data_IF_949419077114
#
_entry.id   IF_949419077114
#
_cell.length_a   1.000
_cell.length_b   1.000
_cell.length_c   1.000
_cell.angle_alpha   90.00
_cell.angle_beta   90.00
_cell.angle_gamma   90.00
#
_symmetry.space_group_name_H-M   'P 1'
#
loop_
_entity.id
_entity.type
_entity.pdbx_description
1 polymer ?
#
# COMPACT_ATOMS: atom_id res chain seq x y z
N UNK A 1 6.56 -13.10 -10.47
CA UNK A 1 6.30 -11.68 -11.89
C UNK A 1 7.37 -10.85 -11.02
N UNK A 2 8.19 -10.50 -11.03
CA UNK A 2 9.00 -9.12 -10.74
C UNK A 2 8.14 -7.78 -11.49
N UNK A 3 7.55 -7.15 -10.36
CA UNK A 3 6.44 -5.68 -11.15
C UNK A 3 7.43 -4.71 -10.14
N UNK A 4 8.01 -3.91 -11.64
CA UNK A 4 7.97 -1.83 -11.33
C UNK A 4 6.95 -1.11 -11.94
N UNK A 5 7.05 0.06 -11.78
CA UNK A 5 6.33 0.68 -12.69
C UNK A 5 6.08 0.68 -14.25
N UNK A 6 6.95 -0.44 -15.09
CA UNK A 6 6.78 0.09 -16.04
C UNK A 6 5.94 -0.97 -16.63
N UNK A 7 5.89 -2.43 -15.91
CA UNK A 7 5.09 -3.42 -16.32
C UNK A 7 3.91 -3.40 -15.16
N UNK A 8 3.74 -2.52 -14.58
CA UNK A 8 2.34 -2.48 -13.52
C UNK A 8 1.19 -2.55 -13.66
N UNK A 9 0.77 -1.80 -14.80
CA UNK A 9 -0.66 -1.73 -15.62
C UNK A 9 -0.38 -3.25 -16.11
N UNK A 10 0.03 -3.72 -16.75
CA UNK A 10 0.02 -5.19 -16.96
C UNK A 10 -0.60 -6.30 -15.97
N UNK A 11 0.44 -5.70 -14.69
CA UNK A 11 0.58 -6.97 -13.81
C UNK A 11 -1.05 -6.58 -12.91
N UNK A 12 -1.37 -5.45 -12.63
CA UNK A 12 -2.52 -4.83 -12.11
C UNK A 12 -3.53 -5.90 -12.77
N UNK A 13 -3.73 -5.78 -14.14
CA UNK A 13 -4.37 -6.06 -15.37
C UNK A 13 -4.75 -7.99 -14.75
N UNK A 14 -3.40 -8.50 -14.58
CA UNK A 14 -3.22 -10.25 -14.15
C UNK A 14 -3.93 -10.10 -12.89
N UNK A 15 -3.16 -9.27 -11.59
CA UNK A 15 -3.75 -9.51 -10.96
C UNK A 15 -5.13 -9.45 -10.50
N UNK A 16 -5.90 -8.79 -11.34
CA UNK A 16 -7.51 -8.03 -11.12
C UNK A 16 -7.92 -9.23 -11.68
N UNK A 17 -7.67 -9.20 -12.65
CA UNK A 17 -8.36 -10.95 -13.56
C UNK A 17 -8.16 -12.66 -12.43
N UNK A 18 -7.16 -12.73 -11.77
CA UNK A 18 -7.03 -13.86 -11.01
C UNK A 18 -7.61 -13.57 -9.53
N UNK A 19 -7.30 -12.44 -8.74
CA UNK A 19 -7.67 -12.83 -7.44
C UNK A 19 -8.89 -12.89 -6.93
N UNK A 20 -10.25 -12.49 -7.89
CA UNK A 20 -11.34 -13.15 -7.40
C UNK A 20 -11.84 -14.59 -7.32
N UNK A 21 -10.84 -15.51 -8.53
CA UNK A 21 -10.81 -16.86 -8.10
C UNK A 21 -9.69 -17.45 -7.57
N UNK A 22 -9.30 -17.03 -6.90
CA UNK A 22 -8.21 -17.72 -5.70
C UNK A 22 -8.95 -18.56 -4.50
N UNK A 23 -8.32 -19.11 -3.80
CA UNK A 23 -8.68 -19.90 -2.94
C UNK A 23 -8.35 -19.06 -1.96
N UNK A 24 -7.20 -18.67 -1.37
CA UNK A 24 -6.39 -17.78 -0.91
C UNK A 24 -5.14 -17.24 -1.07
N UNK A 25 -4.61 -16.01 -0.71
CA UNK A 25 -3.37 -15.17 -0.81
C UNK A 25 -2.38 -15.46 0.25
N UNK A 26 -1.16 -15.87 -0.16
CA UNK A 26 0.03 -15.68 0.67
C UNK A 26 1.10 -14.34 0.54
N UNK A 27 0.84 -13.46 1.54
CA UNK A 27 1.74 -11.90 1.42
C UNK A 27 3.19 -11.98 2.29
N UNK A 28 3.90 -11.43 1.89
CA UNK A 28 5.34 -10.98 2.74
C UNK A 28 5.90 -9.42 2.08
N UNK A 29 6.60 -9.26 3.12
CA UNK A 29 7.34 -8.23 2.87
C UNK A 29 8.64 -7.78 3.31
N UNK A 30 9.28 -6.86 2.25
CA UNK A 30 10.66 -6.57 2.46
C UNK A 30 10.62 -4.81 2.74
N UNK A 31 11.75 -4.92 4.52
CA UNK A 31 11.72 -3.67 4.51
C UNK A 31 13.00 -3.50 5.03
N UNK A 32 13.22 -2.11 5.25
CA UNK A 32 14.42 -1.00 4.92
C UNK A 32 14.54 -1.41 6.59
N UNK A 33 14.27 -2.12 7.62
CA UNK A 33 14.50 -1.98 8.40
C UNK A 33 13.40 -2.95 9.69
N UNK A 34 13.44 -3.53 10.86
CA UNK A 34 12.57 -4.18 11.90
C UNK A 34 12.14 -3.37 13.00
N UNK A 35 13.44 -3.24 13.90
CA UNK A 35 13.58 -2.67 15.43
C UNK A 35 14.43 -1.82 15.20
N UNK A 36 14.31 -0.30 16.27
CA UNK A 36 15.80 0.15 16.59
C UNK A 36 16.22 -0.86 17.15
N UNK A 37 15.81 -1.02 18.38
CA UNK A 37 16.66 -1.72 19.44
C UNK A 37 16.01 -3.19 20.23
N UNK A 38 16.90 -4.04 20.33
CA UNK A 38 15.92 -5.34 21.24
C UNK A 38 14.75 -5.05 22.49
N UNK A 39 15.24 -4.00 22.69
CA UNK A 39 13.91 -3.47 23.79
C UNK A 39 12.87 -3.09 23.17
N UNK A 40 13.22 -2.89 22.31
CA UNK A 40 11.70 -2.22 21.19
C UNK A 40 10.98 -3.47 20.40
N UNK A 41 11.88 -5.14 20.93
CA UNK A 41 11.14 -6.12 20.13
C UNK A 41 9.81 -6.60 20.99
N UNK A 42 8.44 -6.87 19.76
CA UNK A 42 7.22 -6.87 20.30
C UNK A 42 7.42 -8.39 21.54
N UNK A 43 8.77 -9.09 21.96
CA UNK A 43 8.77 -10.38 22.57
C UNK A 43 8.98 -10.71 24.06
N UNK A 44 9.39 -9.25 24.50
CA UNK A 44 9.48 -9.16 25.93
C UNK A 44 8.27 -10.03 26.20
N UNK A 45 8.13 -10.73 27.80
CA UNK A 45 7.15 -11.74 28.04
C UNK A 45 6.17 -10.80 29.01
N UNK A 46 6.40 -9.66 29.46
CA UNK A 46 5.71 -8.96 30.28
C UNK A 46 4.79 -7.75 29.70
N UNK A 47 5.37 -7.57 28.19
CA UNK A 47 4.61 -6.71 27.07
C UNK A 47 2.91 -7.28 27.05
N UNK A 48 2.29 -6.20 27.83
CA UNK A 48 0.76 -6.14 27.35
C UNK A 48 0.26 -5.90 25.68
N UNK A 49 -0.77 -6.61 25.44
CA UNK A 49 -0.91 -6.46 23.59
C UNK A 49 -0.98 -5.26 23.17
N UNK A 50 -1.72 -4.26 24.27
CA UNK A 50 -0.90 -2.74 23.75
C UNK A 50 0.63 -1.77 23.69
N UNK A 51 0.81 -2.79 25.01
CA UNK A 51 2.65 -2.33 24.60
C UNK A 51 2.98 -2.98 23.48
N UNK A 52 2.87 -4.46 23.01
CA UNK A 52 3.27 -4.45 21.93
C UNK A 52 2.69 -4.26 20.27
N UNK A 53 1.75 -3.97 19.94
CA UNK A 53 1.13 -2.92 19.73
C UNK A 53 1.81 -1.18 19.24
N UNK A 54 2.31 -0.86 20.51
CA UNK A 54 2.67 0.09 20.35
C UNK A 54 4.41 0.34 19.73
N UNK A 55 4.78 -0.79 20.31
CA UNK A 55 6.60 -1.11 19.97
C UNK A 55 6.34 -1.40 18.12
N UNK A 56 5.22 -2.20 17.82
CA UNK A 56 4.88 -2.45 16.30
C UNK A 56 4.81 -1.33 15.22
N UNK A 57 3.96 -0.45 16.11
CA UNK A 57 3.69 0.70 15.46
C UNK A 57 4.37 1.68 15.54
N UNK A 58 5.32 1.93 16.33
CA UNK A 58 6.91 2.58 16.01
C UNK A 58 7.91 1.75 15.26
N UNK A 59 7.95 0.82 14.67
CA UNK A 59 8.72 -0.20 13.99
C UNK A 59 8.34 0.41 12.34
N UNK A 60 6.96 0.75 12.49
CA UNK A 60 6.62 1.10 11.40
C UNK A 60 6.35 2.17 10.62
N UNK A 61 6.61 3.62 11.72
CA UNK A 61 6.47 4.42 11.90
C UNK A 61 7.94 5.34 11.13
N UNK A 62 9.25 4.07 11.50
CA UNK A 62 10.37 4.16 11.39
C UNK A 62 10.89 4.11 10.37
N UNK A 63 10.43 2.60 9.71
CA UNK A 63 10.87 2.37 8.15
C UNK A 63 10.05 2.18 7.19
N UNK A 64 10.49 1.41 6.15
CA UNK A 64 9.60 1.60 4.93
C UNK A 64 9.55 0.16 4.08
N UNK A 65 8.51 -0.46 3.13
CA UNK A 65 8.27 -1.35 2.77
C UNK A 65 8.85 -1.22 1.41
N UNK A 66 9.80 -1.91 1.07
CA UNK A 66 10.76 -1.73 -0.30
C UNK A 66 10.09 -2.63 -1.38
N UNK A 67 9.92 -3.75 -0.95
CA UNK A 67 9.20 -4.83 -1.85
C UNK A 67 8.21 -5.47 -0.75
N UNK A 68 6.71 -5.53 -1.73
CA UNK A 68 5.81 -6.39 -1.35
C UNK A 68 5.23 -7.98 -2.64
N UNK A 69 5.52 -9.03 -1.56
CA UNK A 69 5.25 -9.97 -2.32
C UNK A 69 3.90 -10.71 -2.05
N UNK A 70 2.79 -11.42 -3.62
CA UNK A 70 1.73 -11.45 -3.35
C UNK A 70 1.54 -12.55 -4.10
N UNK A 71 1.39 -13.84 -3.71
CA UNK A 71 1.43 -15.05 -4.13
C UNK A 71 -0.18 -15.35 -4.16
N UNK A 72 -0.84 -15.97 -5.44
CA UNK A 72 -2.61 -16.17 -5.80
C UNK A 72 -1.99 -17.69 -5.61
N UNK A 73 -3.20 -18.67 -4.84
CA UNK A 73 -3.41 -19.96 -4.78
C UNK A 73 -4.39 -20.34 -5.24
N UNK A 74 -4.42 -21.29 -6.79
CA UNK A 74 -6.21 -21.55 -7.04
C UNK A 74 -5.98 -22.60 -7.41
N UNK A 75 -6.73 -23.81 -6.72
CA UNK A 75 -6.94 -25.05 -6.97
C UNK A 75 -7.64 -25.47 -8.66
N UNK A 76 -6.73 -26.24 -9.24
CA UNK A 76 -6.79 -26.58 -10.44
C UNK A 76 -7.81 -28.56 -10.15
N UNK A 77 -8.58 -28.36 -10.67
CA UNK A 77 -9.18 -29.95 -11.24
C UNK A 77 -8.37 -30.21 -12.58
N UNK A 78 -7.91 -31.44 -12.52
CA UNK A 78 -6.58 -32.10 -13.34
C UNK A 78 -7.29 -33.67 -13.14
N UNK A 79 -8.23 -34.11 -14.12
CA UNK A 79 -8.75 -35.51 -13.97
C UNK A 79 -9.73 -35.69 -12.81
N UNK A 80 -9.13 -37.02 -12.76
CA UNK A 80 -9.27 -37.47 -10.82
C UNK A 80 -8.90 -36.85 -10.00
N UNK A 81 -7.58 -36.06 -10.21
CA UNK A 81 -6.65 -35.90 -9.66
C UNK A 81 -6.87 -33.42 -9.28
N UNK A 82 -6.16 -33.50 -8.41
CA UNK A 82 -6.25 -32.23 -9.00
C UNK A 82 -4.59 -31.28 -8.15
N UNK A 83 -4.22 -30.16 -8.37
CA UNK A 83 -3.12 -29.34 -7.97
C UNK A 83 -3.19 -28.08 -7.62
N UNK A 84 -2.66 -27.25 -6.95
CA UNK A 84 -2.31 -25.55 -6.74
C UNK A 84 -1.48 -24.80 -8.05
N UNK A 85 -2.52 -24.70 -8.45
CA UNK A 85 -1.90 -23.33 -9.50
C UNK A 85 -1.32 -21.88 -8.63
N UNK A 86 0.05 -21.62 -8.31
CA UNK A 86 1.17 -20.34 -8.03
C UNK A 86 0.68 -19.25 -8.87
N UNK A 87 0.40 -18.33 -8.51
CA UNK A 87 1.24 -16.98 -8.96
C UNK A 87 1.69 -16.13 -8.29
N UNK A 88 2.72 -15.83 -7.86
CA UNK A 88 4.13 -15.27 -7.21
C UNK A 88 4.09 -13.75 -8.03
N UNK A 89 3.51 -12.40 -7.20
CA UNK A 89 3.72 -11.12 -7.85
C UNK A 89 4.73 -10.38 -6.65
N UNK A 90 5.85 -9.79 -7.16
CA UNK A 90 7.02 -8.83 -6.56
C UNK A 90 7.09 -7.63 -6.70
N UNK A 91 6.27 -6.86 -6.00
CA UNK A 91 5.92 -5.69 -6.32
C UNK A 91 6.90 -5.14 -5.63
N UNK A 92 7.75 -4.35 -6.33
CA UNK A 92 8.89 -3.06 -6.00
C UNK A 92 7.80 -2.10 -5.52
N UNK A 93 8.09 -1.28 -4.79
CA UNK A 93 7.11 -0.60 -4.18
C UNK A 93 7.70 0.94 -3.41
N UNK A 94 7.37 1.98 -4.20
CA UNK A 94 8.32 3.36 -3.53
C UNK A 94 7.41 4.85 -3.47
N UNK A 95 7.57 5.78 -1.95
CA UNK A 95 6.59 6.94 -1.74
C UNK A 95 6.83 7.35 -3.21
N UNK A 96 6.00 8.07 -3.55
CA UNK A 96 5.83 9.51 -4.67
C UNK A 96 6.50 10.71 -3.87
N UNK A 97 7.28 11.12 -4.60
CA UNK A 97 7.32 12.50 -4.05
C UNK A 97 6.44 13.99 -4.05
N UNK A 98 5.29 13.27 -4.94
CA UNK A 98 4.18 14.15 -4.69
C UNK A 98 2.78 13.80 -6.18
N UNK A 99 1.58 13.93 -5.76
CA UNK A 99 0.53 13.32 -6.13
C UNK A 99 -0.36 14.73 -6.34
N UNK A 100 -0.98 14.78 -7.41
CA UNK A 100 -2.29 15.75 -7.55
C UNK A 100 -1.83 17.14 -7.80
N UNK A 101 -0.35 17.45 -7.71
CA UNK A 101 0.39 18.25 -7.83
C UNK A 101 0.97 19.26 -5.85
N UNK A 102 -0.04 17.97 -5.28
CA UNK A 102 0.56 18.58 -3.75
C UNK A 102 2.31 17.61 -3.76
N UNK A 103 3.04 18.32 -2.86
CA UNK A 103 4.12 17.34 -2.32
C UNK A 103 4.18 16.29 -1.71
N UNK A 104 4.36 15.33 -1.57
CA UNK A 104 4.27 13.73 -0.56
C UNK A 104 5.51 13.54 0.16
N UNK A 105 6.58 14.25 0.51
CA UNK A 105 7.48 13.68 0.92
C UNK A 105 8.17 13.15 2.14
N UNK A 106 7.90 11.85 2.10
CA UNK A 106 7.96 11.00 3.03
C UNK A 106 8.87 10.83 3.55
N UNK A 107 9.55 10.89 4.62
CA UNK A 107 10.83 10.49 5.03
C UNK A 107 10.83 9.05 6.11
N UNK A 108 11.86 8.44 5.77
CA UNK A 108 11.51 6.84 6.35
C UNK A 108 13.44 6.66 6.58
N UNK A 109 13.23 5.83 7.96
CA UNK A 109 14.59 5.18 8.33
C UNK A 109 15.24 4.03 7.63
N UNK A 110 16.52 3.67 7.59
CA UNK A 110 17.05 2.60 7.52
C UNK A 110 17.63 1.63 8.66
N UNK A 111 17.87 0.71 9.18
CA UNK A 111 19.17 -0.39 9.61
C UNK A 111 19.80 -0.65 8.42
N UNK A 112 21.53 -0.32 8.77
CA UNK A 112 22.63 -1.12 7.91
C UNK A 112 22.63 -2.20 7.88
N UNK A 113 22.22 -3.34 9.10
CA UNK A 113 21.81 -4.40 9.04
C UNK A 113 20.58 -5.51 8.42
N UNK A 114 19.65 -4.40 7.87
CA UNK A 114 18.83 -4.88 7.01
C UNK A 114 19.33 -4.79 5.81
N UNK A 115 19.86 -3.35 5.06
CA UNK A 115 20.04 -3.06 4.17
C UNK A 115 21.51 -4.08 3.64
N UNK A 116 21.98 -4.69 4.68
CA UNK A 116 23.21 -5.55 4.45
C UNK A 116 22.87 -6.88 3.91
N UNK A 117 21.37 -7.26 4.57
CA UNK A 117 20.96 -8.33 4.21
C UNK A 117 20.25 -8.35 2.52
N UNK A 118 19.92 -7.54 2.71
CA UNK A 118 18.96 -7.50 1.53
C UNK A 118 19.92 -7.49 0.43
N UNK A 119 20.93 -6.80 0.78
CA UNK A 119 22.30 -6.99 -0.49
C UNK A 119 22.72 -8.31 -0.91
N UNK A 120 22.84 -8.98 0.37
CA UNK A 120 23.35 -9.93 0.25
C UNK A 120 22.41 -10.90 -0.67
N UNK A 121 20.93 -10.79 -0.35
CA UNK A 121 20.09 -11.64 -0.75
C UNK A 121 19.54 -10.95 -2.20
N UNK A 122 20.56 -10.13 -3.21
CA UNK A 122 20.39 -9.36 -4.27
C UNK A 122 19.56 -8.94 -4.62
N UNK A 123 19.18 -8.05 -3.42
CA UNK A 123 18.06 -6.72 -3.77
C UNK A 123 18.57 -5.44 -4.56
N UNK A 124 17.83 -5.19 -5.49
CA UNK A 124 18.35 -4.22 -6.36
C UNK A 124 17.88 -2.52 -6.04
N UNK A 125 18.34 -2.19 -5.38
CA UNK A 125 18.44 -0.85 -4.67
C UNK A 125 17.75 0.27 -5.59
N UNK A 126 18.67 -0.30 -6.81
CA UNK A 126 18.73 0.80 -7.82
C UNK A 126 16.89 1.16 -8.41
N UNK A 127 16.70 -0.55 -8.75
CA UNK A 127 15.52 -0.70 -9.25
C UNK A 127 14.16 -0.42 -8.63
N UNK A 128 14.58 -0.20 -7.02
CA UNK A 128 13.91 -0.02 -6.19
C UNK A 128 13.34 1.51 -5.78
N UNK A 129 14.35 2.33 -5.86
CA UNK A 129 13.78 4.01 -6.08
C UNK A 129 13.47 3.86 -7.95
N UNK A 130 14.67 4.05 -8.89
CA UNK A 130 13.86 4.38 -10.07
C UNK A 130 12.47 3.82 -10.50
N UNK A 131 12.37 2.55 -10.34
CA UNK A 131 11.27 2.15 -10.79
C UNK A 131 10.01 1.25 -9.99
N UNK A 132 10.29 1.87 -8.90
CA UNK A 132 9.38 1.32 -7.81
C UNK A 132 8.03 1.83 -8.25
N UNK A 133 7.29 1.06 -8.01
CA UNK A 133 5.24 1.65 -8.30
C UNK A 133 5.23 2.43 -7.30
N UNK A 134 4.74 3.59 -7.66
CA UNK A 134 4.38 4.65 -6.43
C UNK A 134 3.07 3.97 -5.92
N UNK A 135 2.52 4.93 -4.55
CA UNK A 135 1.30 4.23 -3.60
C UNK A 135 0.99 5.89 -3.64
N UNK A 136 -0.36 5.84 -3.04
CA UNK A 136 -1.39 6.42 -2.34
C UNK A 136 -2.02 6.47 -1.69
N UNK A 137 -2.39 6.80 -0.13
CA UNK A 137 -3.60 6.14 -0.09
C UNK A 137 -4.96 6.74 -0.15
N UNK A 138 -5.84 6.40 0.45
CA UNK A 138 -7.34 6.43 -0.54
C UNK A 138 -7.61 8.45 0.46
N UNK A 139 -7.45 8.01 1.44
CA UNK A 139 -7.63 9.35 2.75
C UNK A 139 -6.29 10.29 2.11
N UNK A 140 -5.38 10.01 1.75
CA UNK A 140 -4.26 10.97 1.26
C UNK A 140 -5.09 11.55 -0.01
N UNK A 141 -5.31 10.95 -1.52
CA UNK A 141 -6.10 11.23 -2.07
C UNK A 141 -7.45 12.10 -2.14
N UNK A 142 -7.96 11.67 -0.91
CA UNK A 142 -9.10 12.50 -0.31
C UNK A 142 -9.02 13.52 0.10
N UNK A 143 -8.17 13.80 0.71
CA UNK A 143 -7.53 15.10 1.50
C UNK A 143 -6.89 15.61 0.30
N UNK A 144 -5.91 15.75 -0.66
CA UNK A 144 -5.16 16.24 -1.70
C UNK A 144 -6.55 16.96 -2.63
N UNK A 145 -7.41 16.34 -3.12
CA UNK A 145 -8.68 16.73 -3.48
C UNK A 145 -9.47 17.57 -3.26
N UNK A 146 -9.73 17.04 -1.57
CA UNK A 146 -10.98 18.36 -1.09
C UNK A 146 -10.17 19.58 -1.09
N UNK A 147 -8.73 19.51 -0.61
CA UNK A 147 -7.73 20.70 -0.44
C UNK A 147 -7.66 21.31 -1.83
N UNK A 148 -7.32 20.85 -2.79
CA UNK A 148 -7.10 21.35 -4.16
C UNK A 148 -8.62 21.98 -5.07
N UNK A 149 -9.79 21.35 -4.89
CA UNK A 149 -11.62 21.34 -5.24
C UNK A 149 -11.59 22.76 -4.43
N UNK A 150 -10.96 22.90 -2.90
CA UNK A 150 -11.32 23.88 -1.77
C UNK A 150 -11.02 25.41 -3.24
N UNK A 151 -9.13 25.14 -3.11
CA UNK A 151 -8.78 26.23 -4.01
C UNK A 151 -9.67 26.88 -5.30
N UNK A 152 -9.91 25.02 -6.02
CA UNK A 152 -11.03 25.82 -7.27
C UNK A 152 -11.90 26.18 -6.98
N UNK A 153 -12.55 26.06 -5.66
CA UNK A 153 -14.03 26.81 -5.15
C UNK A 153 -14.33 27.87 -4.93
N UNK A 154 -13.21 27.75 -3.99
CA UNK A 154 -13.17 29.32 -3.16
C UNK A 154 -13.17 30.48 -4.10
N UNK A 155 -14.14 31.18 -4.11
CA UNK A 155 -14.68 32.84 -4.48
C UNK A 155 -14.19 33.56 -3.34
N UNK A 156 -13.09 33.83 -3.24
CA UNK A 156 -12.08 34.48 -2.23
C UNK A 156 -12.99 35.38 -1.38
N UNK A 157 -13.10 35.86 -0.20
CA UNK A 157 -13.35 36.68 0.23
C UNK A 157 -11.63 37.29 -0.06
N UNK A 158 -11.18 38.78 -0.01
CA UNK A 158 -10.21 39.37 -0.19
C UNK A 158 -9.44 39.04 1.05
N UNK A 159 -8.20 38.42 0.77
CA UNK A 159 -7.81 38.37 2.06
C UNK A 159 -7.28 39.44 2.54
N UNK A 160 -7.45 39.81 4.35
CA UNK A 160 -7.26 40.50 4.90
C UNK A 160 -5.79 40.71 5.33
N UNK A 161 -5.33 41.85 4.54
CA UNK A 161 -4.75 43.05 4.54
C UNK A 161 -3.65 43.21 3.71
N UNK A 162 -4.17 44.38 2.70
CA UNK A 162 -3.38 45.33 1.93
C UNK A 162 -2.38 46.31 2.65
N UNK A 163 -2.50 45.75 4.23
CA UNK A 163 -1.59 46.58 5.23
C UNK A 163 -0.06 46.71 5.49
N UNK A 164 0.47 45.27 4.40
CA UNK A 164 2.07 44.73 4.60
C UNK A 164 2.50 45.20 3.53
N UNK A 165 3.46 44.33 3.44
CA UNK A 165 4.82 44.72 2.11
C UNK A 165 4.71 43.95 0.56
N UNK A 166 3.20 43.56 0.63
CA UNK A 166 2.67 43.49 -0.72
C UNK A 166 1.17 44.51 -1.36
N UNK A 167 1.58 45.58 -0.33
CA UNK A 167 -0.01 46.36 -0.79
C UNK A 167 0.11 46.60 -2.00
N UNK A 168 1.43 47.66 -2.67
CA UNK A 168 1.55 48.00 -3.93
C UNK A 168 1.62 47.24 -5.10
N UNK A 169 2.06 46.15 -4.15
CA UNK A 169 2.12 45.00 -5.67
C UNK A 169 0.31 44.54 -6.14
N UNK A 170 -0.50 44.66 -4.91
CA UNK A 170 -2.36 44.40 -5.41
C UNK A 170 -2.80 45.52 -5.39
N UNK A 171 -2.03 46.63 -5.04
CA UNK A 171 -2.96 47.90 -5.64
C UNK A 171 -2.47 47.96 -7.48
N UNK A 172 -1.29 47.75 -7.10
CA UNK A 172 -0.38 47.80 -8.99
C UNK A 172 -1.19 46.67 -9.92
N UNK A 173 -1.73 45.25 -9.43
CA UNK A 173 -2.61 44.68 -9.95
C UNK A 173 -4.17 45.20 -10.06
N UNK A 174 -4.54 45.14 -9.22
CA UNK A 174 -6.34 46.13 -9.27
C UNK A 174 -6.23 47.16 -9.99
N UNK A 175 -4.97 48.35 -10.13
CA UNK A 175 -4.96 49.13 -11.31
C UNK A 175 -5.13 48.15 -13.06
N UNK A 176 -4.12 47.41 -12.87
CA UNK A 176 -4.29 46.53 -14.15
C UNK A 176 -5.18 46.22 -14.45
N UNK A 177 -5.92 45.42 -13.42
CA UNK A 177 -6.84 44.60 -13.81
C UNK A 177 -8.49 45.26 -13.86
N UNK A 178 -8.32 46.74 -13.61
CA UNK A 178 -9.48 47.46 -13.81
C UNK A 178 -9.40 47.76 -15.27
N UNK A 179 -8.24 48.25 -15.89
CA UNK A 179 -7.60 48.81 -16.99
C UNK A 179 -8.09 47.38 -18.38
N UNK A 180 -7.78 46.10 -18.13
CA UNK A 180 -7.98 44.61 -18.50
C UNK A 180 -9.18 45.23 -18.87
N UNK A 181 -10.48 44.60 -18.03
CA UNK A 181 -11.97 44.66 -17.63
C UNK A 181 -12.15 45.72 -18.25
N UNK A 182 -11.85 46.78 -18.43
CA UNK A 182 -12.11 48.00 -19.41
C UNK A 182 -11.56 48.10 -21.29
N UNK A 183 -10.68 46.83 -21.72
CA UNK A 183 -10.11 46.88 -23.07
C UNK A 183 -10.90 45.92 -23.48
N UNK A 184 -10.71 45.70 -25.05
CA UNK A 184 -11.12 44.39 -25.62
C UNK A 184 -10.19 43.26 -25.75
N UNK A 185 -8.89 43.53 -25.11
CA UNK A 185 -8.21 42.37 -24.81
C UNK A 185 -8.94 41.02 -24.18
N UNK A 186 -8.74 39.93 -24.53
CA UNK A 186 -9.12 38.24 -23.86
C UNK A 186 -8.93 37.85 -23.11
N UNK A 187 -7.14 38.55 -22.38
CA UNK A 187 -6.14 38.12 -21.57
C UNK A 187 -5.26 39.12 -20.79
N UNK A 188 -4.85 39.40 -20.28
CA UNK A 188 -3.77 39.90 -19.70
C UNK A 188 -2.97 38.86 -18.86
N UNK A 189 -1.41 39.60 -19.15
CA UNK A 189 -0.08 39.31 -18.27
C UNK A 189 -0.09 39.98 -17.21
N UNK A 190 0.31 39.30 -15.71
CA UNK A 190 0.86 39.76 -14.75
C UNK A 190 1.89 38.60 -14.03
N UNK A 191 3.32 39.32 -14.06
CA UNK A 191 4.56 38.95 -13.82
C UNK A 191 4.01 38.83 -11.97
N UNK A 192 4.67 37.70 -11.47
CA UNK A 192 4.78 37.47 -9.83
C UNK A 192 6.06 36.96 -9.53
N UNK A 193 6.50 37.27 -8.67
CA UNK A 193 8.00 37.07 -8.24
C UNK A 193 7.59 36.26 -6.89
N UNK A 194 6.45 35.21 -6.33
CA UNK A 194 6.37 34.14 -5.42
C UNK A 194 4.98 33.44 -5.67
N UNK A 195 4.72 32.49 -4.64
CA UNK A 195 3.51 31.83 -4.44
C UNK A 195 2.58 32.16 -3.59
N UNK A 196 3.10 33.08 -2.47
CA UNK A 196 2.11 34.14 -2.09
C UNK A 196 1.41 35.41 -2.82
N UNK A 197 2.30 36.09 -3.90
CA UNK A 197 1.68 36.84 -4.88
C UNK A 197 0.55 36.08 -5.87
N UNK A 198 0.74 34.82 -6.13
CA UNK A 198 -0.04 34.53 -6.99
C UNK A 198 -0.84 33.80 -6.18
N UNK A 199 -1.19 33.64 -4.79
CA UNK A 199 -2.71 33.33 -4.18
C UNK A 199 -3.42 34.87 -4.24
N UNK A 200 -2.92 35.74 -4.03
CA UNK A 200 -3.40 37.12 -3.94
C UNK A 200 -4.31 37.25 -5.13
N UNK A 201 -3.55 37.48 -6.14
CA UNK A 201 -3.93 37.47 -7.43
C UNK A 201 -5.41 36.23 -7.83
N UNK A 202 -5.21 35.16 -7.08
CA UNK A 202 -6.30 34.45 -7.37
C UNK A 202 -7.15 34.61 -6.56
N UNK A 203 -7.02 34.93 -5.66
CA UNK A 203 -8.41 35.60 -4.65
C UNK A 203 -9.20 36.86 -5.39
N UNK A 204 -8.18 37.77 -5.53
CA UNK A 204 -8.83 39.24 -6.43
C UNK A 204 -9.72 38.50 -7.78
N UNK A 205 -9.20 37.78 -8.49
CA UNK A 205 -9.52 36.87 -9.42
C UNK A 205 -11.10 36.62 -9.31
N UNK A 206 -10.66 35.74 -8.25
CA UNK A 206 -11.96 34.74 -8.11
C UNK A 206 -13.50 35.19 -7.61
N UNK A 207 -13.25 36.37 -7.32
CA UNK A 207 -13.84 37.39 -7.06
C UNK A 207 -14.93 37.82 -8.24
N UNK A 208 -14.30 37.89 -9.20
CA UNK A 208 -15.11 38.26 -10.81
C UNK A 208 -16.03 37.12 -11.15
N UNK A 209 -17.21 37.20 -11.66
CA UNK A 209 -17.80 36.59 -12.70
C UNK A 209 -17.76 36.17 -13.61
N UNK A 210 -16.45 37.43 -14.43
CA UNK A 210 -16.01 36.60 -15.60
C UNK A 210 -15.26 36.89 -16.34
N UNK A 211 -14.15 36.82 -14.97
CA UNK A 211 -12.71 36.61 -15.28
C UNK A 211 -12.13 34.97 -14.52
N UNK A 212 -11.30 34.69 -15.04
CA UNK A 212 -10.51 33.36 -15.02
C UNK A 212 -9.04 34.12 -15.10
N UNK A 213 -8.44 33.03 -14.65
CA UNK A 213 -6.89 32.96 -14.10
C UNK A 213 -6.33 31.74 -14.45
N UNK A 214 -4.67 31.74 -14.76
CA UNK A 214 -4.28 30.39 -14.96
C UNK A 214 -2.67 30.77 -14.57
N UNK A 215 -2.17 29.90 -14.01
CA UNK A 215 -0.78 30.25 -13.49
C UNK A 215 0.15 29.76 -14.83
N UNK A 216 1.42 30.73 -15.19
CA UNK A 216 2.17 30.01 -15.71
C UNK A 216 3.43 30.09 -15.10
N UNK A 217 4.57 29.67 -15.71
CA UNK A 217 6.02 30.21 -15.75
C UNK A 217 6.21 31.72 -15.09
N UNK A 218 7.30 32.27 -14.20
CA UNK A 218 7.15 33.72 -14.18
C UNK A 218 5.65 34.53 -13.76
N UNK A 219 4.76 34.25 -14.80
CA UNK A 219 3.30 35.38 -14.38
C UNK A 219 1.90 34.49 -14.34
N UNK A 220 0.79 35.18 -13.82
CA UNK A 220 -0.09 34.87 -14.36
C UNK A 220 -1.38 35.24 -15.75
N UNK A 221 -1.71 34.26 -15.98
CA UNK A 221 -2.61 34.78 -17.01
C UNK A 221 -3.93 34.78 -16.93
N UNK A 222 -4.55 35.82 -17.03
CA UNK A 222 -6.00 36.59 -16.03
C UNK A 222 -6.42 36.82 -17.66
N UNK A 223 -7.70 36.00 -18.02
CA UNK A 223 -8.71 36.25 -19.18
C UNK A 223 -10.60 36.25 -18.79
N UNK A 224 -10.68 36.93 -19.91
CA UNK A 224 -12.09 37.00 -19.78
C UNK A 224 -13.09 35.88 -20.21
N UNK A 225 -14.17 35.57 -19.67
CA UNK A 225 -14.47 34.20 -20.07
C UNK A 225 -16.58 34.59 -19.63
N UNK A 226 -17.47 33.83 -20.03
CA UNK A 226 -18.99 33.67 -19.54
C UNK A 226 -18.56 32.69 -17.98
N UNK A 227 -19.49 33.07 -17.23
CA UNK A 227 -19.56 32.29 -16.00
C UNK A 227 -19.88 30.70 -16.14
N UNK A 228 -20.43 30.42 -17.48
CA UNK A 228 -20.85 28.33 -18.16
C UNK A 228 -19.22 28.25 -19.19
N UNK A 229 -18.52 29.07 -19.17
CA UNK A 229 -17.50 28.73 -19.74
C UNK A 229 -15.98 28.38 -18.73
N UNK A 230 -16.13 29.46 -17.82
CA UNK A 230 -15.22 28.93 -16.08
C UNK A 230 -16.05 27.97 -15.22
N UNK A 231 -16.84 28.10 -15.17
CA UNK A 231 -17.62 26.79 -14.23
C UNK A 231 -17.00 25.47 -15.09
N UNK A 232 -17.26 25.10 -16.56
CA UNK A 232 -17.00 24.04 -17.45
C UNK A 232 -15.50 24.23 -17.30
N UNK A 233 -14.44 25.29 -17.08
CA UNK A 233 -13.13 24.90 -17.03
C UNK A 233 -12.65 24.45 -15.40
N UNK A 234 -13.51 25.16 -14.64
CA UNK A 234 -13.02 24.56 -13.16
C UNK A 234 -13.99 22.72 -13.19
N UNK A 235 -14.39 22.68 -13.76
CA UNK A 235 -15.09 21.12 -13.62
C UNK A 235 -13.81 20.08 -14.28
N UNK A 236 -13.41 20.70 -15.73
CA UNK A 236 -12.79 19.94 -16.38
C UNK A 236 -10.98 20.02 -15.58
N UNK A 237 -10.72 20.87 -14.72
CA UNK A 237 -8.93 21.00 -14.10
C UNK A 237 -9.96 19.95 -12.36
N UNK A 238 -11.05 19.67 -12.56
CA UNK A 238 -11.35 18.67 -10.99
C UNK A 238 -11.17 17.32 -11.39
N UNK A 239 -11.86 17.42 -13.26
CA UNK A 239 -11.82 15.80 -13.51
C UNK A 239 -10.32 15.18 -13.98
N UNK A 240 -9.71 16.52 -14.27
CA UNK A 240 -8.01 16.20 -14.36
C UNK A 240 -7.68 15.93 -13.11
N UNK A 241 -7.73 16.50 -12.19
CA UNK A 241 -6.90 16.05 -10.85
C UNK A 241 -7.25 14.88 -10.44
N UNK A 242 -9.21 14.62 -10.14
CA UNK A 242 -9.57 12.98 -9.92
C UNK A 242 -8.61 11.96 -10.76
N UNK A 243 -8.45 12.43 -12.50
CA UNK A 243 -7.67 11.19 -13.05
C UNK A 243 -6.44 10.65 -12.62
N UNK A 244 -5.52 12.22 -12.31
CA UNK A 244 -3.79 11.92 -11.85
C UNK A 244 -3.81 11.59 -10.52
N UNK A 245 -4.67 11.42 -9.72
CA UNK A 245 -5.12 10.89 -7.85
C UNK A 245 -5.60 9.49 -8.17
N UNK A 246 -6.22 9.14 -9.15
CA UNK A 246 -6.54 7.99 -9.52
C UNK A 246 -5.35 7.29 -9.88
N UNK A 247 -4.74 7.55 -10.94
CA UNK A 247 -3.25 6.90 -11.35
C UNK A 247 -2.06 6.91 -10.52
N UNK A 248 -1.93 7.91 -9.63
CA UNK A 248 -1.38 7.99 -8.47
C UNK A 248 -1.27 6.80 -7.17
N UNK A 249 -2.94 6.46 -7.56
CA UNK A 249 -2.95 5.32 -6.09
C UNK A 249 -2.38 4.11 -6.47
N UNK A 250 -1.81 3.77 -7.60
CA UNK A 250 -0.22 2.92 -7.84
C UNK A 250 -0.81 1.49 -7.02
N UNK A 251 0.04 1.40 -6.18
CA UNK A 251 0.06 0.08 -5.90
C UNK A 251 -1.26 -0.42 -4.87
N UNK A 252 -1.69 0.49 -4.46
CA UNK A 252 -2.58 0.70 -3.22
C UNK A 252 -3.86 0.13 -4.29
N UNK A 253 -3.99 0.34 -5.48
CA UNK A 253 -5.15 -0.14 -6.49
C UNK A 253 -5.05 -1.97 -6.05
N UNK A 254 -3.75 -2.59 -5.91
CA UNK A 254 -3.74 -3.79 -5.44
C UNK A 254 -4.22 -4.09 -4.70
N UNK A 255 -3.68 -3.49 -3.38
CA UNK A 255 -4.58 -3.76 -2.03
C UNK A 255 -6.29 -3.53 -2.01
N UNK A 256 -6.61 -2.39 -2.79
CA UNK A 256 -8.17 -2.00 -2.82
C UNK A 256 -8.73 -3.90 -3.23
N UNK A 257 -8.07 -4.19 -3.88
CA UNK A 257 -8.39 -5.28 -4.91
C UNK A 257 -8.49 -6.57 -3.83
N UNK A 258 -7.28 -6.96 -3.38
CA UNK A 258 -7.03 -7.99 -2.26
C UNK A 258 -7.89 -7.13 -1.30
N UNK A 259 -8.07 -6.44 -0.66
CA UNK A 259 -9.64 -6.26 -0.08
C UNK A 259 -10.94 -6.80 -0.16
N UNK A 260 -11.18 -6.03 -1.43
CA UNK A 260 -12.36 -6.24 -1.93
C UNK A 260 -13.04 -7.76 -2.57
N UNK A 261 -11.71 -8.60 -2.42
CA UNK A 261 -11.92 -10.14 -2.79
C UNK A 261 -12.11 -10.94 -1.51
N UNK A 262 -11.72 -10.27 -0.42
CA UNK A 262 -11.85 -11.09 0.73
C UNK A 262 -11.81 -12.55 1.28
N UNK A 263 -10.56 -12.90 0.40
CA UNK A 263 -10.03 -13.90 0.43
C UNK A 263 -9.29 -14.23 1.69
N UNK A 264 -8.72 -15.25 2.44
CA UNK A 264 -8.04 -15.47 3.14
C UNK A 264 -6.75 -15.06 3.20
N UNK A 265 -5.84 -14.40 3.81
CA UNK A 265 -4.48 -13.90 3.45
C UNK A 265 -3.96 -14.46 4.43
N UNK A 266 -2.82 -15.45 4.29
CA UNK A 266 -2.00 -16.20 4.77
C UNK A 266 -0.28 -15.11 5.17
N UNK A 267 0.07 -15.32 5.97
CA UNK A 267 1.59 -15.08 6.38
C UNK A 267 2.47 -15.67 7.30
N UNK A 268 3.92 -15.44 7.20
CA UNK A 268 4.20 -15.63 7.97
C UNK A 268 4.57 -15.22 9.18
N UNK A 269 4.49 -15.40 10.32
CA UNK A 269 5.17 -13.98 11.38
C UNK A 269 5.12 -13.24 10.79
N UNK A 270 3.34 -12.72 10.76
CA UNK A 270 3.11 -11.57 10.12
C UNK A 270 2.56 -10.44 10.35
N UNK A 271 2.95 -9.99 11.51
CA UNK A 271 2.26 -9.31 12.66
C UNK A 271 2.68 -7.63 12.33
N UNK A 272 4.16 -7.78 11.68
CA UNK A 272 4.83 -6.56 10.51
C UNK A 272 4.25 -6.16 9.33
N UNK A 273 3.96 -6.95 8.69
CA UNK A 273 3.34 -7.08 7.11
C UNK A 273 1.99 -6.34 7.51
N UNK A 274 0.98 -6.93 8.36
CA UNK A 274 -0.15 -6.37 8.56
C UNK A 274 0.19 -4.97 8.89
N UNK A 275 0.87 -4.27 9.63
CA UNK A 275 0.68 -3.35 10.22
C UNK A 275 1.26 -2.27 9.36
N UNK A 276 2.15 -2.71 8.53
CA UNK A 276 2.84 -2.26 7.28
C UNK A 276 2.16 -1.75 6.15
N UNK A 277 0.89 -3.04 5.72
CA UNK A 277 0.05 -3.12 4.69
C UNK A 277 -1.09 -1.90 5.24
N UNK A 278 -1.50 -2.18 6.39
CA UNK A 278 -2.56 -1.21 6.96
C UNK A 278 -1.67 0.00 6.96
N UNK A 279 -0.71 1.09 7.23
CA UNK A 279 -0.16 2.22 7.22
C UNK A 279 0.15 2.68 6.34
N UNK A 280 0.80 2.03 5.68
CA UNK A 280 1.51 2.50 3.90
C UNK A 280 0.70 2.28 2.66
N UNK A 281 -0.51 2.05 3.04
CA UNK A 281 -1.52 1.38 1.18
C UNK A 281 -3.39 1.43 1.73
N UNK A 282 -3.30 1.37 3.51
CA UNK A 282 -4.76 1.89 3.45
C UNK A 282 -4.99 2.81 4.37
N UNK A 283 -4.10 2.98 5.40
CA UNK A 283 -4.26 4.40 5.91
C UNK A 283 -3.60 4.64 7.29
N UNK A 284 -3.33 5.85 8.03
CA UNK A 284 -2.44 5.65 8.90
C UNK A 284 -2.75 4.94 10.08
N UNK A 285 -1.62 4.56 10.49
CA UNK A 285 -1.91 3.46 11.89
C UNK A 285 -2.86 4.24 13.46
N UNK A 286 -3.62 4.02 13.43
CA UNK A 286 -4.75 4.34 14.27
C UNK A 286 -3.79 4.55 15.64
N UNK A 287 -4.49 5.80 17.05
CA UNK A 287 -3.64 5.51 17.68
C UNK A 287 -3.72 3.82 18.85
N UNK A 288 -4.64 3.54 19.29
CA UNK A 288 -5.11 2.38 20.06
C UNK A 288 -4.93 1.23 19.30
N UNK A 289 -4.70 -0.25 19.60
CA UNK A 289 -4.55 -1.70 19.08
C UNK A 289 -6.15 -1.60 18.96
N UNK A 290 -7.21 -1.20 19.71
CA UNK A 290 -8.51 -1.48 19.41
C UNK A 290 -9.28 -0.62 18.19
N UNK A 291 -9.04 0.57 18.43
CA UNK A 291 -8.94 1.03 16.60
C UNK A 291 -8.64 0.14 15.05
N UNK A 292 -7.05 -0.46 15.52
CA UNK A 292 -6.46 -1.08 14.54
C UNK A 292 -7.05 -2.31 14.57
N UNK A 293 -7.16 -3.00 15.20
CA UNK A 293 -8.40 -4.24 15.58
C UNK A 293 -9.90 -4.14 14.47
N UNK A 294 -10.41 -2.80 14.80
CA UNK A 294 -11.46 -2.69 14.25
C UNK A 294 -11.72 -2.18 12.53
N UNK A 295 -10.48 -1.39 12.37
CA UNK A 295 -10.29 -1.11 10.95
C UNK A 295 -9.76 -2.54 10.13
N UNK A 296 -8.55 -3.36 10.69
CA UNK A 296 -8.14 -4.67 10.65
C UNK A 296 -9.48 -5.51 9.79
N UNK A 297 -9.85 -5.40 10.43
CA UNK A 297 -11.76 -6.48 10.63
C UNK A 297 -12.20 -5.83 9.13
N UNK A 298 -12.25 -4.75 8.75
CA UNK A 298 -12.63 -4.38 7.29
C UNK A 298 -11.62 -4.37 6.10
N UNK A 299 -10.55 -4.27 6.21
CA UNK A 299 -9.15 -4.30 5.60
C UNK A 299 -9.16 -5.96 5.16
N UNK A 300 -8.92 -6.83 5.59
CA UNK A 300 -8.09 -7.94 5.90
C UNK A 300 -9.04 -8.67 6.88
N UNK A 301 -10.05 -9.94 6.91
CA UNK A 301 -10.91 -10.30 7.91
C UNK A 301 -10.70 -11.61 7.93
N UNK A 302 -9.47 -12.29 7.52
CA UNK A 302 -9.44 -13.39 7.57
C UNK A 302 -7.87 -13.39 7.28
N UNK A 303 -7.11 -13.66 8.17
CA UNK A 303 -5.73 -13.79 8.38
C UNK A 303 -4.92 -15.48 8.81
N UNK A 304 -3.90 -15.45 8.48
CA UNK A 304 -3.60 -16.90 9.11
C UNK A 304 -1.99 -16.62 8.84
N UNK A 305 -1.59 -16.94 10.42
CA UNK A 305 -0.44 -16.59 9.99
C UNK A 305 0.50 -18.64 10.38
N UNK A 306 1.62 -18.70 9.43
CA UNK A 306 1.48 -19.93 9.18
C UNK A 306 2.65 -20.29 10.44
N UNK A 307 3.48 -19.61 11.09
CA UNK A 307 4.38 -19.41 12.01
C UNK A 307 3.47 -19.91 13.30
N UNK A 308 2.54 -19.51 13.13
CA UNK A 308 1.46 -20.02 14.59
C UNK A 308 1.09 -20.80 14.39
N UNK A 309 0.92 -21.36 13.52
CA UNK A 309 0.34 -22.63 12.93
C UNK A 309 1.39 -23.69 13.51
N UNK A 310 2.57 -23.56 12.97
CA UNK A 310 3.72 -24.46 13.30
C UNK A 310 4.23 -24.36 15.13
N UNK A 311 3.96 -23.42 15.78
CA UNK A 311 4.47 -23.09 16.88
C UNK A 311 3.44 -23.58 18.39
N UNK A 312 2.00 -23.39 17.51
CA UNK A 312 1.35 -23.78 18.55
C UNK A 312 0.09 -25.27 18.18
N UNK A 313 1.04 -25.96 17.44
CA UNK A 313 1.19 -27.37 16.96
C UNK A 313 1.83 -28.36 17.69
N UNK A 314 2.26 -28.77 18.81
CA UNK A 314 3.47 -29.96 19.57
C UNK A 314 3.66 -30.78 18.85
N UNK A 315 2.87 -31.97 17.32
CA UNK A 315 3.18 -32.74 16.51
C UNK A 315 4.01 -31.95 16.09
N UNK A 316 3.34 -30.94 14.87
CA UNK A 316 4.56 -30.22 13.85
C UNK A 316 6.03 -29.31 14.66
N UNK A 317 5.93 -28.73 15.89
CA UNK A 317 7.11 -28.42 16.22
C UNK A 317 8.04 -29.85 16.87
N UNK A 318 7.71 -30.40 17.34
CA UNK A 318 8.19 -31.32 17.34
C UNK A 318 9.28 -32.46 16.68
N UNK A 319 8.48 -32.37 15.51
CA UNK A 319 8.72 -33.41 14.20
C UNK A 319 10.33 -32.57 13.44
N UNK A 320 9.77 -31.12 13.25
CA UNK A 320 11.00 -30.28 12.64
C UNK A 320 11.87 -29.50 13.29
N UNK A 321 11.63 -29.14 14.53
CA UNK A 321 12.81 -28.53 15.51
C UNK A 321 12.43 -26.94 15.25
N UNK A 322 12.23 -26.41 13.88
CA UNK A 322 12.18 -25.37 14.09
C UNK A 322 10.72 -24.89 13.09
N UNK A 323 10.42 -22.89 13.21
CA UNK A 323 9.91 -22.18 12.48
C UNK A 323 10.28 -21.30 11.59
N UNK A 324 11.53 -21.37 11.39
CA UNK A 324 12.21 -19.93 10.18
C UNK A 324 11.38 -21.29 8.59
N UNK A 325 10.97 -19.99 8.32
CA UNK A 325 10.34 -20.40 7.02
C UNK A 325 11.19 -21.07 6.08
N UNK A 326 12.68 -20.30 5.59
CA UNK A 326 13.82 -20.84 5.07
C UNK A 326 13.96 -22.53 5.36
N UNK A 327 13.90 -22.83 6.81
CA UNK A 327 14.23 -24.42 7.02
C UNK A 327 13.24 -25.24 6.99
N UNK A 328 12.08 -24.64 6.86
CA UNK A 328 10.75 -25.53 7.46
C UNK A 328 10.01 -26.00 6.24
N UNK A 329 9.76 -24.39 5.49
CA UNK A 329 9.20 -25.15 3.89
C UNK A 329 10.10 -26.31 2.72
N UNK A 330 11.64 -26.24 2.84
CA UNK A 330 11.87 -27.18 2.03
C UNK A 330 11.60 -28.64 3.27
N UNK A 331 11.71 -28.71 4.46
CA UNK A 331 11.70 -30.27 5.01
C UNK A 331 10.27 -30.48 4.89
N UNK A 332 9.26 -29.40 5.21
CA UNK A 332 7.88 -29.78 4.51
C UNK A 332 7.79 -30.42 3.07
N UNK A 333 8.35 -29.83 2.18
CA UNK A 333 8.37 -30.50 0.78
C UNK A 333 9.00 -31.60 0.77
N UNK A 334 9.77 -32.16 1.19
CA UNK A 334 10.53 -33.28 1.36
C UNK A 334 9.42 -34.15 2.31
N UNK A 335 8.92 -33.80 3.23
CA UNK A 335 7.33 -35.14 4.06
C UNK A 335 6.37 -35.75 3.59
N UNK A 336 6.02 -34.93 2.01
CA UNK A 336 4.96 -34.91 1.51
C UNK A 336 4.55 -35.33 -0.08
N UNK A 337 5.22 -36.74 0.02
CA UNK A 337 4.97 -37.07 -1.50
C UNK A 337 3.66 -37.09 -2.18
N UNK A 338 2.39 -37.12 -1.07
CA UNK A 338 0.96 -37.35 -1.47
C UNK A 338 0.26 -36.47 -1.33
N UNK A 339 1.23 -35.18 -1.08
CA UNK A 339 -0.01 -33.45 -1.48
C UNK A 339 -0.23 -33.33 -2.24
N UNK A 340 -0.87 -32.43 -2.55
CA UNK A 340 -1.07 -32.12 -3.62
C UNK A 340 -0.17 -31.12 -4.51
N UNK A 341 0.27 -31.65 -5.84
CA UNK A 341 0.94 -30.48 -6.43
C UNK A 341 1.22 -29.35 -6.26
N UNK A 342 2.08 -28.36 -6.57
CA UNK A 342 1.80 -27.00 -6.42
C UNK A 342 2.67 -26.74 -7.61
N UNK A 343 2.06 -25.89 -8.85
CA UNK A 343 2.47 -25.68 -10.09
C UNK A 343 2.65 -24.35 -10.13
N UNK A 344 3.55 -23.54 -11.05
CA UNK A 344 3.72 -22.09 -11.67
C UNK A 344 2.52 -21.94 -12.50
N UNK A 345 1.62 -21.25 -12.64
CA UNK A 345 0.82 -20.44 -13.76
C UNK A 345 2.17 -20.53 -14.95
N UNK A 346 1.67 -20.70 -16.13
CA UNK A 346 2.61 -20.79 -17.55
C UNK A 346 3.23 -19.25 -17.41
N UNK A 347 2.31 -18.57 -17.36
CA UNK A 347 3.19 -16.69 -17.69
C UNK A 347 3.86 -16.51 -16.15
N UNK A 348 3.86 -17.27 -15.54
CA UNK A 348 5.11 -16.56 -13.95
C UNK A 348 6.26 -17.54 -13.77
N UNK A 349 6.33 -18.71 -14.86
CA UNK A 349 7.23 -19.94 -14.86
C UNK A 349 9.11 -18.89 -14.74
N UNK A 350 8.85 -17.76 -16.22
CA UNK A 350 9.49 -17.68 -16.86
C UNK A 350 10.92 -16.11 -15.55
N UNK A 351 9.98 -15.72 -14.81
CA UNK A 351 10.66 -14.70 -13.98
C UNK A 351 10.36 -15.14 -12.60
N UNK A 352 10.23 -16.28 -11.77
CA UNK A 352 10.43 -16.66 -10.50
C UNK A 352 11.83 -16.90 -10.32
N UNK A 353 12.76 -15.58 -9.77
CA UNK A 353 13.81 -16.26 -9.48
C UNK A 353 14.10 -17.19 -8.13
N UNK A 354 13.91 -18.13 -8.04
CA UNK A 354 14.39 -18.93 -7.14
C UNK A 354 14.66 -18.86 -5.95
N UNK A 355 15.47 -17.29 -5.08
CA UNK A 355 15.94 -16.71 -4.69
C UNK A 355 15.59 -16.43 -3.71
N UNK A 356 15.62 -17.14 -2.34
CA UNK A 356 15.02 -17.03 -0.98
C UNK A 356 15.46 -15.30 -1.10
N UNK A 357 14.60 -15.11 0.02
CA UNK A 357 14.54 -13.19 0.13
C UNK A 357 14.01 -12.49 -0.80
N UNK A 358 13.36 -13.19 -1.94
CA UNK A 358 12.66 -12.09 -2.70
C UNK A 358 11.44 -12.27 -2.46
N UNK A 359 10.67 -10.98 -1.63
CA UNK A 359 8.99 -11.11 -1.48
C UNK A 359 8.17 -12.13 -1.80
N UNK A 360 7.91 -12.06 -3.18
CA UNK A 360 7.11 -12.65 -4.07
C UNK A 360 7.44 -14.45 -3.77
N UNK A 361 8.83 -14.85 -3.82
CA UNK A 361 9.10 -15.93 -3.55
C UNK A 361 9.13 -16.66 -2.17
N UNK A 362 9.10 -15.90 -1.12
CA UNK A 362 8.81 -16.32 -0.23
C UNK A 362 7.51 -15.84 0.49
N UNK A 363 7.01 -15.21 -0.07
CA UNK A 363 4.85 -15.08 0.13
C UNK A 363 5.15 -16.61 -1.34
N UNK A 364 5.06 -17.18 -1.63
CA UNK A 364 5.13 -18.61 -2.30
C UNK A 364 5.27 -19.50 -1.48
N UNK A 365 6.59 -19.34 -0.76
CA UNK A 365 6.99 -20.56 0.13
C UNK A 365 5.89 -20.83 1.19
N UNK A 366 5.28 -19.28 1.81
CA UNK A 366 4.23 -19.00 2.87
C UNK A 366 3.36 -20.02 2.78
N UNK A 367 2.96 -19.26 1.27
CA UNK A 367 1.34 -20.33 0.71
C UNK A 367 1.70 -21.70 0.38
N UNK A 368 2.87 -22.41 0.05
CA UNK A 368 3.22 -23.77 0.13
C UNK A 368 2.92 -24.38 1.51
N UNK A 369 3.90 -23.29 2.36
CA UNK A 369 3.83 -24.35 3.40
C UNK A 369 2.38 -24.33 4.13
N UNK A 370 2.04 -23.59 4.29
CA UNK A 370 0.10 -24.03 4.63
C UNK A 370 -0.76 -25.01 4.09
N UNK A 371 -0.37 -25.02 2.55
CA UNK A 371 -0.83 -26.49 1.86
C UNK A 371 -0.56 -27.61 2.57
N UNK A 372 0.63 -27.44 3.12
CA UNK A 372 1.64 -28.71 3.69
C UNK A 372 0.87 -29.00 4.77
N UNK A 373 1.20 -27.82 5.61
CA UNK A 373 0.53 -27.88 7.20
C UNK A 373 -0.77 -28.30 7.38
N UNK A 374 -1.61 -28.05 6.78
CA UNK A 374 -2.66 -28.20 6.78
C UNK A 374 -2.97 -29.98 6.48
N UNK A 375 -2.50 -30.45 5.79
CA UNK A 375 -2.62 -31.77 5.30
C UNK A 375 -2.07 -32.94 6.53
N UNK A 376 -0.94 -32.58 7.07
CA UNK A 376 -0.55 -32.76 8.13
C UNK A 376 -0.88 -33.04 9.46
N UNK A 377 -1.53 -32.02 9.41
CA UNK A 377 -2.61 -31.83 10.88
C UNK A 377 -4.47 -32.32 10.67
N UNK A 378 -4.04 -33.48 9.29
CA UNK A 378 -4.97 -34.30 9.17
C UNK A 378 -6.19 -33.66 8.49
N UNK A 379 -6.16 -32.14 8.38
CA UNK A 379 -7.37 -31.17 7.99
C UNK A 379 -7.88 -31.35 6.82
N UNK A 380 -7.14 -31.94 5.64
CA UNK A 380 -7.30 -32.11 4.17
C UNK A 380 -7.63 -33.33 3.93
N UNK A 381 -8.76 -33.80 4.39
CA UNK A 381 -9.56 -34.72 3.66
C UNK A 381 -10.07 -34.01 2.69
N UNK A 382 -9.80 -34.21 1.59
CA UNK A 382 -10.70 -32.69 0.56
C UNK A 382 -11.84 -33.57 -0.15
N UNK A 383 -11.92 -35.00 0.29
CA UNK A 383 -13.40 -35.96 -0.24
C UNK A 383 -14.42 -35.57 0.56
N UNK A 384 -14.07 -34.74 1.28
CA UNK A 384 -15.72 -33.97 2.27
C UNK A 384 -15.43 -32.66 2.60
N UNK A 385 -16.19 -32.37 1.87
CA UNK A 385 -17.27 -30.97 2.09
C UNK A 385 -17.25 -30.58 3.95
N UNK A 386 -17.03 -29.57 4.33
CA UNK A 386 -17.16 -29.56 5.94
C UNK A 386 -15.71 -29.47 6.80
N UNK A 387 -14.95 -30.73 6.21
CA UNK A 387 -13.34 -31.10 7.49
C UNK A 387 -12.65 -29.97 6.91
N UNK A 388 -12.33 -29.47 5.97
CA UNK A 388 -11.31 -28.36 6.13
C UNK A 388 -11.55 -26.98 6.40
N UNK A 389 -12.55 -26.68 6.53
CA UNK A 389 -13.04 -25.44 6.82
C UNK A 389 -12.70 -25.40 8.30
N UNK A 390 -13.46 -26.52 9.23
CA UNK A 390 -13.56 -26.22 10.74
C UNK A 390 -12.16 -26.05 10.96
N UNK A 391 -11.27 -26.85 11.09
CA UNK A 391 -9.70 -26.72 11.33
C UNK A 391 -9.06 -25.11 11.03
N UNK A 392 -9.33 -24.48 9.88
CA UNK A 392 -8.89 -22.91 9.86
C UNK A 392 -9.10 -22.02 10.84
N UNK A 393 -11.15 -22.65 11.60
CA UNK A 393 -10.78 -21.85 12.64
C UNK A 393 -10.37 -21.73 13.65
N UNK A 394 -9.08 -22.81 13.67
CA UNK A 394 -8.43 -22.38 14.68
C UNK A 394 -7.14 -21.83 15.10
N UNK A 395 -7.09 -21.56 13.31
CA UNK A 395 -5.89 -20.21 13.52
C UNK A 395 -6.36 -19.09 12.69
N UNK A 396 -7.30 -18.99 12.38
CA UNK A 396 -7.86 -17.46 11.60
C UNK A 396 -8.05 -16.78 13.00
N UNK A 397 -7.56 -15.89 12.44
CA UNK A 397 -7.04 -14.25 13.47
C UNK A 397 -6.31 -14.27 14.33
N UNK A 398 -5.32 -15.33 14.34
CA UNK A 398 -4.38 -15.72 15.33
C UNK A 398 -3.35 -15.23 15.00
N UNK A 399 -2.18 -13.93 14.94
CA UNK A 399 -1.10 -13.91 14.46
C UNK A 399 0.31 -14.03 15.58
N UNK A 400 1.14 -14.49 15.38
CA UNK A 400 2.33 -15.20 16.42
C UNK A 400 3.23 -13.76 16.98
N UNK A 401 3.32 -14.21 18.26
CA UNK A 401 4.06 -13.11 19.02
C UNK A 401 5.03 -14.14 19.71
N UNK A 402 6.41 -13.70 19.27
CA UNK A 402 7.48 -14.24 19.52
C UNK A 402 7.85 -14.72 21.18
N UNK A 403 6.70 -14.85 21.96
CA UNK A 403 6.88 -15.49 23.63
C UNK A 403 7.16 -17.02 23.11
N UNK A 404 7.78 -17.46 23.96
CA UNK A 404 7.09 -18.91 24.66
C UNK A 404 5.95 -18.96 25.32
N UNK A 405 5.41 -20.25 24.90
CA UNK A 405 4.18 -20.47 25.20
C UNK A 405 2.94 -20.38 24.60
N UNK A 406 2.91 -19.88 23.34
CA UNK A 406 1.16 -20.06 22.32
C UNK A 406 0.85 -18.83 22.38
N UNK A 407 1.78 -17.92 22.98
CA UNK A 407 0.92 -16.38 22.63
C UNK A 407 0.92 -15.56 21.49
N UNK A 408 -0.54 -15.57 21.08
CA UNK A 408 -1.03 -14.62 19.75
C UNK A 408 -1.87 -13.61 19.85
N UNK A 409 -1.63 -12.82 18.99
CA UNK A 409 -2.76 -11.74 18.80
C UNK A 409 -3.72 -12.48 18.27
N UNK A 410 -4.57 -12.34 19.39
CA UNK A 410 -5.83 -12.52 18.59
C UNK A 410 -6.43 -11.02 17.80
N UNK A 411 -6.38 -10.94 16.60
CA UNK A 411 -7.43 -9.55 15.89
C UNK A 411 -8.91 -10.01 15.43
N UNK A 412 -9.75 -9.39 15.57
CA UNK A 412 -11.21 -8.86 15.50
C UNK A 412 -12.08 -10.05 16.53
#
# INVERSE_FOLDING_TARGET
MDVTRDNFAEALAQFKAAIGGCDFVALDMEMTGLFESREQQPNSRVDSRDERYAKLRRSVEAYMVVQVGICLFTWVQDGDAGFYEARPFAFNVFPGSSAGGAAMDVHFGCKSSALEFLARSSFDFNKWVYQGVRYLRADDAARIRRERAGVLADRGQPPVSAAGKDGEFVRGFELALAAFVASAEASMRYDTANSYQRKLIYGIVSGHDTLGARGRVGHIEVFKGSRKALDSHRAHKIKALDRSLEEARGFCAVIDLLSAARKPVVGHNMPLDVLHAYDKFLRPLPATRAEFERGLQTFLPVLVDTKHIIESTPAIKTRYGTSNLDEIAPMLAAAAPDHPQIRFHPRFTRNVSHTMHEAGYDAYMTGASLIRLLSLDGALSLSANHAGELVLYRYINKLYLASTEGTFWKVG
#
